data_IF_445011385234
#
_entry.id   IF_445011385234
#
_cell.length_a   1.000
_cell.length_b   1.000
_cell.length_c   1.000
_cell.angle_alpha   90.00
_cell.angle_beta   90.00
_cell.angle_gamma   90.00
#
_symmetry.space_group_name_H-M   'P 1'
#
loop_
_entity.id
_entity.type
_entity.pdbx_description
1 polymer ?
#
# COMPACT_ATOMS: atom_id res chain seq x y z
N UNK A 1 -24.84 -12.39 11.76
CA UNK A 1 -23.96 -13.24 12.56
C UNK A 1 -22.67 -13.40 11.93
N UNK A 2 -22.40 -13.90 11.24
CA UNK A 2 -21.11 -14.01 10.18
C UNK A 2 -20.87 -12.77 9.36
N UNK A 3 -22.06 -12.43 8.71
CA UNK A 3 -21.70 -10.85 7.64
C UNK A 3 -21.19 -9.85 8.54
N UNK A 4 -21.10 -9.33 10.20
CA UNK A 4 -20.95 -8.39 10.87
C UNK A 4 -19.20 -8.88 11.16
N UNK A 5 -18.99 -10.00 11.23
CA UNK A 5 -18.07 -10.72 11.88
C UNK A 5 -16.85 -10.49 10.44
N UNK A 6 -17.80 -10.21 9.32
CA UNK A 6 -16.81 -10.31 7.77
C UNK A 6 -16.68 -8.24 8.04
N UNK A 7 -17.41 -7.88 8.21
CA UNK A 7 -16.98 -6.67 8.22
C UNK A 7 -16.19 -6.12 8.77
N UNK A 8 -16.15 -6.60 10.37
CA UNK A 8 -15.00 -6.03 11.30
C UNK A 8 -13.74 -6.68 10.96
N UNK A 9 -13.74 -7.43 10.24
CA UNK A 9 -12.27 -8.31 9.92
C UNK A 9 -11.57 -6.98 8.53
N UNK A 10 -12.70 -6.82 7.70
CA UNK A 10 -12.38 -5.72 6.79
C UNK A 10 -11.88 -4.32 7.19
N UNK A 11 -12.46 -3.75 8.32
CA UNK A 11 -12.07 -2.56 9.14
C UNK A 11 -11.14 -2.38 9.81
N UNK A 12 -11.05 -4.01 10.11
CA UNK A 12 -9.61 -4.16 11.00
C UNK A 12 -8.15 -3.88 10.18
N UNK A 13 -8.46 -4.91 9.24
CA UNK A 13 -7.54 -4.70 7.82
C UNK A 13 -6.73 -3.63 7.14
N UNK A 14 -8.22 -2.98 6.82
CA UNK A 14 -8.27 -1.86 6.62
C UNK A 14 -7.62 -0.62 7.37
N UNK A 15 -8.24 -0.62 8.77
CA UNK A 15 -7.26 -0.23 9.72
C UNK A 15 -5.81 0.20 9.68
N UNK A 16 -5.34 -1.47 10.29
CA UNK A 16 -3.78 -1.49 9.60
C UNK A 16 -3.13 -1.31 8.07
N UNK A 17 -3.77 -1.28 7.33
CA UNK A 17 -3.26 -0.44 6.15
C UNK A 17 -2.61 0.68 6.25
N UNK A 18 -4.06 1.21 6.73
CA UNK A 18 -4.11 3.26 6.55
C UNK A 18 -3.11 3.30 7.95
N UNK A 19 -3.03 2.86 9.13
CA UNK A 19 -2.14 2.97 10.04
C UNK A 19 -0.74 2.62 10.01
N UNK A 20 0.12 1.67 8.72
CA UNK A 20 0.91 1.14 7.67
C UNK A 20 1.73 2.46 6.92
N UNK A 21 0.39 2.76 6.41
CA UNK A 21 0.56 3.85 5.24
C UNK A 21 0.81 5.41 6.04
N UNK A 22 0.13 5.66 7.05
CA UNK A 22 0.25 6.53 7.48
C UNK A 22 1.43 7.31 8.14
N UNK A 23 1.89 5.79 9.03
CA UNK A 23 3.44 5.86 9.40
C UNK A 23 4.33 6.05 8.20
N UNK A 24 4.23 5.52 7.13
CA UNK A 24 5.22 5.68 5.80
C UNK A 24 5.56 6.97 5.51
N UNK A 25 4.26 7.81 5.29
CA UNK A 25 4.32 9.24 4.83
C UNK A 25 4.59 9.81 5.98
N UNK A 26 4.31 9.60 7.26
CA UNK A 26 5.01 10.58 7.77
C UNK A 26 6.61 10.46 8.42
N UNK A 27 7.22 8.81 7.93
CA UNK A 27 8.59 9.01 7.51
C UNK A 27 8.95 9.38 6.68
N UNK A 28 8.56 9.84 5.62
CA UNK A 28 9.14 10.26 4.52
C UNK A 28 9.13 11.61 4.92
N UNK A 29 7.92 11.96 5.29
CA UNK A 29 7.67 13.64 5.45
C UNK A 29 8.83 13.60 6.82
N UNK A 30 9.15 12.94 7.48
CA UNK A 30 10.38 13.69 8.58
C UNK A 30 11.85 13.64 8.51
N UNK A 31 12.20 12.85 7.19
CA UNK A 31 13.60 12.35 6.54
C UNK A 31 13.32 13.86 6.02
N UNK A 32 12.13 14.49 4.97
CA UNK A 32 12.35 16.08 4.29
C UNK A 32 12.72 16.79 5.49
N UNK A 33 12.31 16.72 6.95
CA UNK A 33 12.18 17.76 7.53
C UNK A 33 13.29 18.35 8.47
N UNK A 34 14.15 17.28 8.52
CA UNK A 34 16.06 17.25 8.69
C UNK A 34 16.72 18.20 7.99
N UNK A 35 16.77 19.07 8.55
CA UNK A 35 17.33 20.56 8.19
C UNK A 35 19.07 20.07 7.83
N UNK A 36 18.82 19.77 6.40
CA UNK A 36 20.16 19.45 6.13
C UNK A 36 20.20 20.49 4.80
N UNK A 37 21.12 21.30 4.80
CA UNK A 37 21.63 22.20 3.59
C UNK A 37 21.81 21.49 1.96
N UNK A 38 20.50 20.87 1.62
CA UNK A 38 20.83 19.59 0.80
C UNK A 38 20.02 20.40 -0.11
N UNK A 39 21.34 20.21 -1.27
CA UNK A 39 20.72 20.77 -2.99
C UNK A 39 19.30 20.51 -3.14
N UNK A 40 18.48 21.81 -3.84
CA UNK A 40 17.07 21.78 -4.29
C UNK A 40 17.22 20.23 -5.34
N UNK A 41 18.34 20.21 -6.06
CA UNK A 41 18.33 18.96 -6.91
C UNK A 41 17.85 17.19 -5.98
N UNK A 42 18.92 17.37 -4.77
CA UNK A 42 19.00 16.32 -4.22
C UNK A 42 17.48 15.84 -3.49
N UNK A 43 16.74 17.31 -3.11
CA UNK A 43 15.43 17.00 -2.40
C UNK A 43 14.18 16.16 -3.25
N UNK A 44 14.72 17.08 -4.68
CA UNK A 44 13.54 16.83 -5.90
C UNK A 44 13.88 15.17 -6.48
N UNK A 45 15.17 14.56 -6.15
CA UNK A 45 15.37 13.45 -6.41
C UNK A 45 15.00 12.66 -5.44
N UNK A 46 14.91 13.01 -4.44
CA UNK A 46 14.76 12.09 -2.93
C UNK A 46 13.03 11.90 -3.06
N UNK A 47 12.55 12.96 -3.58
CA UNK A 47 11.00 13.24 -3.79
C UNK A 47 10.40 12.38 -4.73
N UNK A 48 11.16 12.47 -5.74
CA UNK A 48 10.93 11.53 -6.97
C UNK A 48 10.96 9.75 -6.52
N UNK A 49 12.42 9.55 -5.63
CA UNK A 49 12.73 8.24 -5.63
C UNK A 49 10.86 7.60 -4.46
N UNK A 50 11.10 8.43 -3.49
CA UNK A 50 9.72 8.12 -2.63
C UNK A 50 8.40 7.89 -2.94
N UNK A 51 8.11 8.45 -3.96
CA UNK A 51 6.96 8.13 -4.74
C UNK A 51 6.75 7.24 -5.53
N UNK A 52 8.09 7.10 -6.33
CA UNK A 52 8.09 5.48 -7.03
C UNK A 52 8.00 4.10 -5.92
N UNK A 53 8.93 4.58 -5.23
CA UNK A 53 8.76 3.20 -4.04
C UNK A 53 7.27 3.19 -3.62
N UNK A 54 6.54 4.42 -3.35
CA UNK A 54 5.14 3.99 -2.77
C UNK A 54 4.11 3.39 -3.38
N UNK A 55 4.45 4.39 -5.03
CA UNK A 55 3.39 3.33 -6.23
C UNK A 55 3.57 1.70 -5.88
N UNK A 56 5.34 1.66 -5.75
CA UNK A 56 5.18 0.14 -6.45
C UNK A 56 4.95 -0.62 -5.41
N UNK A 57 4.69 -0.11 -4.08
CA UNK A 57 4.49 -0.71 -2.42
C UNK A 57 3.25 -0.35 -2.55
N UNK A 58 2.02 0.25 -3.32
CA UNK A 58 0.93 0.47 -3.36
C UNK A 58 0.50 -0.64 -4.34
N UNK A 59 0.70 -0.89 -5.75
CA UNK A 59 0.43 -1.56 -6.08
C UNK A 59 0.74 -3.21 -5.65
N UNK A 60 1.75 -3.75 -4.82
CA UNK A 60 1.88 -4.55 -4.60
C UNK A 60 0.80 -4.79 -3.59
N UNK A 61 0.39 -3.96 -2.76
CA UNK A 61 -0.87 -3.85 -1.67
C UNK A 61 -1.93 -4.59 -2.11
N UNK A 62 -2.55 -3.51 -3.30
CA UNK A 62 -3.92 -3.94 -4.31
C UNK A 62 -3.93 -5.90 -4.36
N UNK A 63 -2.81 -5.90 -5.49
CA UNK A 63 -2.23 -7.37 -5.63
C UNK A 63 -2.71 -7.93 -4.53
N UNK A 64 -2.11 -7.96 -3.72
CA UNK A 64 -2.21 -9.17 -2.42
C UNK A 64 -3.60 -8.70 -1.85
N UNK A 65 -4.08 -7.71 -1.72
CA UNK A 65 -5.53 -7.33 -0.85
C UNK A 65 -6.60 -8.48 -2.33
N UNK A 66 -6.64 -8.14 -3.34
CA UNK A 66 -7.29 -9.10 -4.52
C UNK A 66 -6.92 -10.84 -4.42
N UNK A 67 -5.97 -10.84 -3.59
CA UNK A 67 -5.58 -12.29 -3.40
C UNK A 67 -6.28 -13.12 -2.20
N UNK A 68 -6.26 -12.18 -0.98
CA UNK A 68 -6.89 -12.30 0.34
C UNK A 68 -8.04 -12.33 0.12
N UNK A 69 -8.70 -11.48 -0.67
CA UNK A 69 -10.66 -11.39 -0.76
C UNK A 69 -10.92 -12.39 -1.38
N UNK A 70 -10.35 -13.01 -2.60
CA UNK A 70 -11.13 -13.94 -3.60
C UNK A 70 -10.84 -15.10 -2.88
N UNK A 71 -9.46 -15.46 -1.85
CA UNK A 71 -9.36 -16.48 -1.10
C UNK A 71 -10.60 -16.10 0.02
N UNK A 72 -11.03 -15.07 0.73
CA UNK A 72 -11.94 -15.40 1.44
C UNK A 72 -13.48 -15.32 0.64
N UNK A 73 -13.92 -15.22 -0.16
CA UNK A 73 -15.18 -15.43 -1.16
C UNK A 73 -14.70 -16.77 -2.08
N UNK A 74 -13.52 -17.75 -1.67
CA UNK A 74 -13.67 -18.49 -2.43
C UNK A 74 -13.87 -18.75 -3.95
N UNK A 75 -13.55 -17.45 -4.55
CA UNK A 75 -13.35 -16.77 -5.97
C UNK A 75 -12.09 -18.01 -6.61
N UNK A 76 -12.43 -18.66 -7.34
CA UNK A 76 -11.04 -19.35 -8.12
C UNK A 76 -10.46 -18.45 -8.56
N UNK A 77 -9.19 -18.07 -8.38
CA UNK A 77 -7.80 -17.02 -9.10
C UNK A 77 -7.81 -18.05 -10.18
N UNK A 78 -7.88 -19.08 -10.62
CA UNK A 78 -7.68 -19.92 -11.64
C UNK A 78 -7.48 -19.43 -13.26
N UNK A 79 -8.46 -18.09 -13.39
CA UNK A 79 -8.38 -17.41 -14.48
C UNK A 79 -8.23 -16.22 -13.75
N UNK A 80 -6.87 -15.24 -14.07
CA UNK A 80 -7.22 -14.56 -15.00
C UNK A 80 -6.73 -13.42 -14.90
N UNK A 81 -6.99 -12.39 -12.85
CA UNK A 81 -6.69 -10.98 -12.98
C UNK A 81 -5.39 -10.51 -12.94
N UNK A 82 -4.16 -11.57 -12.95
CA UNK A 82 -3.08 -11.37 -13.21
C UNK A 82 -1.88 -11.93 -14.35
N UNK A 83 -2.85 -12.97 -15.52
CA UNK A 83 -2.72 -12.57 -17.01
C UNK A 83 -3.37 -11.14 -17.73
N UNK A 84 -3.63 -10.19 -17.22
CA UNK A 84 -4.07 -9.26 -17.76
C UNK A 84 -2.41 -8.30 -18.28
N UNK A 85 -1.43 -8.86 -17.96
CA UNK A 85 -0.02 -8.17 -18.16
C UNK A 85 0.87 -8.81 -18.75
N UNK A 86 0.21 -10.18 -19.06
CA UNK A 86 1.03 -11.28 -19.61
C UNK A 86 1.04 -10.95 -21.39
#
# INVERSE_FOLDING_TARGET
MKTIMLFLILISGLEIFFSIFTYLINFIISLFKKDYNMSQKVKDAIKLVSVAVFMVSVFYFLLEFVKVMAKLFNIPLDKSILDIFK
#
